data_IF_831295083663
#
_entry.id   IF_831295083663
#
_cell.length_a   1.000
_cell.length_b   1.000
_cell.length_c   1.000
_cell.angle_alpha   90.00
_cell.angle_beta   90.00
_cell.angle_gamma   90.00
#
_symmetry.space_group_name_H-M   'P 1'
#
loop_
_entity.id
_entity.type
_entity.pdbx_description
1 polymer ?
#
# COMPACT_ATOMS: atom_id res chain seq x y z
N UNK A 1 23.87 -0.36 -11.79
CA UNK A 1 22.59 -0.34 -10.69
C UNK A 1 22.67 0.70 -9.74
N UNK A 2 22.37 2.12 -9.94
CA UNK A 2 22.16 2.41 -9.09
C UNK A 2 20.65 2.45 -8.17
N UNK A 3 20.68 3.40 -6.99
CA UNK A 3 18.98 3.11 -6.12
C UNK A 3 17.98 3.73 -6.95
N UNK A 4 18.11 4.50 -8.01
CA UNK A 4 17.34 5.15 -8.78
C UNK A 4 16.82 4.47 -10.18
N UNK A 5 17.86 3.55 -10.75
CA UNK A 5 17.81 2.73 -11.52
C UNK A 5 16.79 1.15 -11.32
N UNK A 6 17.17 0.75 -10.25
CA UNK A 6 16.25 -0.43 -9.56
C UNK A 6 14.79 0.38 -9.08
N UNK A 7 15.20 1.85 -8.81
CA UNK A 7 13.46 2.24 -8.44
C UNK A 7 12.60 2.31 -9.66
N UNK A 8 13.44 2.59 -11.02
CA UNK A 8 12.49 3.49 -12.06
C UNK A 8 12.17 2.04 -12.45
N UNK A 9 12.63 1.20 -12.59
CA UNK A 9 12.62 -0.32 -12.94
C UNK A 9 11.38 -1.25 -12.39
N UNK A 10 11.29 -0.62 -10.82
CA UNK A 10 10.35 -1.45 -10.22
C UNK A 10 8.89 -0.46 -10.34
N UNK A 11 8.81 0.55 -10.70
CA UNK A 11 7.77 1.51 -10.66
C UNK A 11 7.11 1.08 -12.68
N UNK A 12 8.08 0.87 -13.13
CA UNK A 12 7.95 0.28 -14.47
C UNK A 12 6.73 -0.86 -14.54
N UNK A 13 6.65 -1.81 -14.07
CA UNK A 13 5.41 -2.96 -13.45
C UNK A 13 4.56 -2.57 -12.66
N UNK A 14 4.00 -1.08 -12.11
CA UNK A 14 3.18 -0.63 -11.14
C UNK A 14 2.40 -0.17 -12.36
N UNK A 15 0.37 -0.19 -11.85
CA UNK A 15 0.35 0.90 -12.75
C UNK A 15 -0.22 2.03 -11.58
N UNK A 16 0.58 3.47 -12.03
CA UNK A 16 0.41 3.93 -11.25
C UNK A 16 -1.03 4.94 -11.04
N UNK A 17 -2.05 5.19 -10.20
CA UNK A 17 -3.24 6.06 -10.19
C UNK A 17 -2.91 7.44 -9.65
N UNK A 18 -3.67 8.20 -10.69
CA UNK A 18 -3.98 9.51 -9.91
C UNK A 18 -4.65 9.91 -8.96
N UNK A 19 -4.59 10.74 -7.89
CA UNK A 19 -5.32 11.07 -6.85
C UNK A 19 -6.78 10.73 -6.99
N UNK A 20 -7.40 11.16 -7.60
CA UNK A 20 -8.83 10.90 -8.09
C UNK A 20 -9.17 9.52 -8.94
N UNK A 21 -8.41 8.94 -9.46
CA UNK A 21 -8.58 7.37 -9.68
C UNK A 21 -8.20 6.40 -8.57
N UNK A 22 -7.19 6.84 -7.48
CA UNK A 22 -7.32 6.51 -6.40
C UNK A 22 -8.46 6.17 -5.55
N UNK A 23 -9.16 7.25 -5.51
CA UNK A 23 -10.05 7.81 -4.68
C UNK A 23 -11.46 7.20 -5.19
N UNK A 24 -11.75 6.49 -6.49
CA UNK A 24 -12.75 6.30 -7.47
C UNK A 24 -12.57 4.54 -7.01
N UNK A 25 -11.49 4.31 -6.88
CA UNK A 25 -11.00 2.41 -6.53
C UNK A 25 -11.50 2.56 -5.00
N UNK A 26 -11.37 2.81 -4.28
CA UNK A 26 -11.47 3.06 -2.94
C UNK A 26 -13.34 2.99 -2.70
N UNK A 27 -13.80 4.24 -3.29
CA UNK A 27 -15.37 4.27 -3.37
C UNK A 27 -15.91 2.98 -3.94
N UNK A 28 -15.03 2.28 -4.81
CA UNK A 28 -15.73 0.64 -5.17
C UNK A 28 -14.80 -0.51 -4.52
N UNK A 29 -14.87 -0.32 -3.45
CA UNK A 29 -14.32 -1.17 -2.23
C UNK A 29 -13.11 -1.84 -2.49
N UNK A 30 -12.45 -1.28 -3.08
CA UNK A 30 -10.46 -1.13 -3.66
C UNK A 30 -10.34 -0.96 -1.79
N UNK A 31 -8.41 -0.91 -1.54
CA UNK A 31 -8.14 -1.21 -0.34
C UNK A 31 -6.89 0.14 -0.58
N UNK A 32 -6.80 1.42 -0.03
CA UNK A 32 -6.21 2.09 -0.38
C UNK A 32 -4.55 1.86 1.50
N UNK A 33 -3.85 1.79 1.07
CA UNK A 33 -2.81 1.32 2.10
C UNK A 33 -1.78 2.45 2.24
N UNK A 34 -1.44 2.70 3.09
CA UNK A 34 -0.56 3.73 3.90
C UNK A 34 0.93 3.15 4.44
N UNK A 35 1.98 3.23 3.41
CA UNK A 35 3.07 2.85 3.48
C UNK A 35 4.05 3.56 4.48
N UNK A 36 3.84 4.56 5.31
CA UNK A 36 4.50 5.61 5.69
C UNK A 36 4.52 5.04 7.24
N UNK A 37 5.47 5.60 7.95
CA UNK A 37 5.98 5.44 9.49
C UNK A 37 4.81 5.98 9.90
N UNK A 38 4.96 5.86 11.59
CA UNK A 38 3.86 6.94 12.10
C UNK A 38 4.40 8.28 12.23
N UNK A 39 5.82 8.52 12.70
CA UNK A 39 6.30 9.69 12.66
C UNK A 39 5.76 10.91 11.22
N UNK A 40 5.98 10.29 10.06
CA UNK A 40 5.49 10.88 8.82
C UNK A 40 3.74 10.82 9.21
N UNK A 41 2.91 10.15 8.90
CA UNK A 41 1.89 10.23 9.10
C UNK A 41 1.15 11.24 10.51
N UNK A 42 2.05 11.43 11.53
CA UNK A 42 1.70 12.47 12.52
C UNK A 42 2.08 13.60 11.80
N UNK A 43 3.15 13.57 10.88
CA UNK A 43 3.38 15.23 10.60
C UNK A 43 2.86 15.42 9.55
N UNK A 44 2.36 14.70 8.63
CA UNK A 44 2.16 14.76 7.27
C UNK A 44 0.04 14.80 7.54
N UNK A 45 -0.36 14.24 7.90
CA UNK A 45 -1.66 13.62 8.15
C UNK A 45 -1.79 12.49 7.41
N UNK A 46 -3.04 12.20 7.40
CA UNK A 46 -3.27 10.87 6.49
C UNK A 46 -4.68 10.65 5.67
N UNK A 47 -4.70 10.36 4.81
CA UNK A 47 -5.57 9.85 4.01
C UNK A 47 -7.14 9.41 4.57
N UNK A 48 -8.02 9.72 4.63
CA UNK A 48 -9.36 9.00 5.03
C UNK A 48 -9.56 7.30 4.72
N UNK A 49 -9.75 6.64 5.33
CA UNK A 49 -10.44 5.22 5.12
C UNK A 49 -8.65 4.42 3.92
N UNK A 50 -7.66 4.98 4.78
CA UNK A 50 -6.14 4.68 4.23
C UNK A 50 -5.89 3.20 5.59
N UNK A 51 -5.48 2.38 5.17
CA UNK A 51 -5.16 1.37 6.38
C UNK A 51 -3.63 1.25 6.65
N UNK A 52 -3.37 1.82 7.86
CA UNK A 52 -1.63 1.71 8.20
C UNK A 52 -1.51 0.95 8.46
N UNK A 53 0.04 0.52 7.25
CA UNK A 53 0.58 -0.36 7.76
C UNK A 53 1.92 0.43 6.92
N UNK A 54 2.84 0.42 7.93
CA UNK A 54 4.72 0.52 7.27
C UNK A 54 5.17 -0.57 6.72
N UNK A 55 5.86 0.07 5.46
CA UNK A 55 6.03 -0.71 4.41
C UNK A 55 6.96 -1.66 5.01
N UNK A 56 8.12 -1.91 5.96
CA UNK A 56 8.71 -2.81 6.59
C UNK A 56 8.19 -4.05 7.28
N UNK A 57 6.83 -3.93 7.60
CA UNK A 57 5.79 -5.17 7.47
C UNK A 57 4.79 -5.41 7.02
N UNK A 58 4.40 -5.01 5.54
CA UNK A 58 3.50 -5.08 5.03
C UNK A 58 3.31 -6.35 4.61
N UNK A 59 4.40 -7.48 4.16
CA UNK A 59 4.50 -9.02 3.71
C UNK A 59 3.78 -9.73 4.81
N UNK A 60 3.54 -9.71 5.79
CA UNK A 60 3.85 -10.26 6.90
C UNK A 60 2.11 -9.76 7.27
N UNK A 61 2.01 -8.87 7.43
CA UNK A 61 0.52 -8.30 7.24
C UNK A 61 -0.67 -8.50 6.51
N UNK A 62 0.23 -8.90 5.28
CA UNK A 62 -0.83 -9.33 4.11
C UNK A 62 -1.19 -10.55 3.37
N UNK A 63 0.26 -11.57 3.85
CA UNK A 63 -0.04 -13.17 3.84
C UNK A 63 -1.10 -13.47 5.01
N UNK A 64 -1.68 -14.05 4.40
CA UNK A 64 -3.49 -14.83 5.47
C UNK A 64 -2.99 -15.77 6.08
N UNK A 65 -1.59 -16.65 6.12
CA UNK A 65 -1.13 -17.67 6.81
C UNK A 65 -0.38 -17.08 7.98
N UNK A 66 0.08 -15.82 7.94
CA UNK A 66 0.98 -14.60 9.15
C UNK A 66 0.18 -14.98 10.00
N UNK A 67 0.44 -15.08 11.41
CA UNK A 67 0.01 -14.96 12.80
C UNK A 67 -0.25 -13.37 13.08
N UNK A 68 -0.01 -12.50 12.05
CA UNK A 68 0.05 -10.62 12.24
C UNK A 68 -1.44 -10.63 10.95
N UNK A 69 -2.06 -11.01 10.47
CA UNK A 69 -2.53 -10.61 9.41
C UNK A 69 -3.54 -9.59 9.32
N UNK A 70 -3.46 -8.90 8.82
CA UNK A 70 -5.00 -7.82 8.94
C UNK A 70 -6.08 -7.84 7.56
N UNK A 71 -7.00 -8.60 8.04
CA UNK A 71 -7.78 -9.15 6.84
C UNK A 71 -8.22 -7.95 5.93
N UNK A 72 -7.59 -6.29 6.41
CA UNK A 72 -8.34 -5.86 5.51
C UNK A 72 -7.44 -5.50 4.22
N UNK A 73 -5.98 -6.00 4.44
CA UNK A 73 -4.94 -6.08 3.05
C UNK A 73 -5.04 -7.33 2.45
N UNK A 74 -6.34 -8.15 2.30
CA UNK A 74 -6.29 -9.08 1.96
C UNK A 74 -5.87 -9.42 0.54
N UNK A 75 -4.97 -9.97 -0.17
CA UNK A 75 -4.70 -10.22 -1.57
C UNK A 75 -5.51 -11.35 -1.71
N UNK A 76 -6.57 -10.69 -3.12
CA UNK A 76 -7.20 -11.56 -4.00
C UNK A 76 -6.90 -12.72 -4.38
N UNK A 77 -6.40 -14.07 -4.59
CA UNK A 77 -5.78 -14.72 -5.33
C UNK A 77 -5.28 -13.96 -6.15
N UNK A 78 -4.43 -13.23 -6.86
CA UNK A 78 -3.53 -12.70 -8.39
C UNK A 78 -2.99 -14.30 -8.96
N UNK A 79 -4.13 -14.36 -9.28
CA UNK A 79 -3.89 -15.87 -10.72
C UNK A 79 -3.28 -14.69 -11.99
#
# INVERSE_FOLDING_TARGET
MTVDEMLARAQQRLHRLEPHEAAEVVRRGGVLIDVRTTEQRDRDGTVPAAVPVALSVLEWRADPRSSAHDRRLGLADAR
#
